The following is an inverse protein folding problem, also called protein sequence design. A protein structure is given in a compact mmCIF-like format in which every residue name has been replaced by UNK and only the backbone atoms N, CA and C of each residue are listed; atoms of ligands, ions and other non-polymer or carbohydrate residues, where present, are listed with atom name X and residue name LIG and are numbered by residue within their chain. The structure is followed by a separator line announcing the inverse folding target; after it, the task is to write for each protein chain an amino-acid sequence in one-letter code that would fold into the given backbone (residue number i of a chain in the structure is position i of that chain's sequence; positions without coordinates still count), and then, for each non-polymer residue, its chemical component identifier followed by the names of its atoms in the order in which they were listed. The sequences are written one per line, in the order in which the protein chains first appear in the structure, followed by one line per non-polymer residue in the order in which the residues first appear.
data_IF_240478424172
#
_entry.id   IF_240478424172
#
_cell.length_a   1.000
_cell.length_b   1.000
_cell.length_c   1.000
_cell.angle_alpha   90.00
_cell.angle_beta   90.00
_cell.angle_gamma   90.00
#
_symmetry.space_group_name_H-M   'P 1'
#
loop_
_entity.id
_entity.type
_entity.pdbx_description
1 polymer ?
#
# COMPACT_ATOMS: atom_id res chain seq x y z
N UNK A 1 15.86 13.46 -18.94
CA UNK A 1 14.82 13.28 -18.84
C UNK A 1 14.28 12.54 -17.82
N UNK A 2 13.08 12.81 -16.75
CA UNK A 2 14.04 11.46 -15.72
C UNK A 2 12.28 10.77 -16.15
N UNK A 3 12.04 9.41 -16.80
CA UNK A 3 11.35 8.61 -17.14
C UNK A 3 10.18 8.18 -15.79
N UNK A 4 8.79 7.72 -15.71
CA UNK A 4 8.35 7.43 -14.47
C UNK A 4 9.08 6.36 -13.69
N UNK A 5 9.17 5.67 -15.09
CA UNK A 5 9.95 4.02 -14.61
C UNK A 5 11.06 4.04 -14.04
N UNK A 6 12.21 5.47 -14.40
CA UNK A 6 13.42 5.37 -13.32
C UNK A 6 12.88 5.61 -11.65
N UNK A 7 12.03 6.99 -11.71
CA UNK A 7 11.80 7.55 -10.86
C UNK A 7 11.05 6.28 -9.52
N UNK A 8 10.40 5.19 -10.32
CA UNK A 8 9.47 4.42 -9.44
C UNK A 8 10.91 3.18 -8.88
N UNK A 9 11.98 2.85 -9.81
CA UNK A 9 13.21 2.37 -9.55
C UNK A 9 14.10 2.34 -8.71
N UNK A 10 14.01 3.88 -8.24
CA UNK A 10 14.93 4.69 -7.28
C UNK A 10 14.48 4.98 -5.92
N UNK A 11 12.81 5.44 -6.22
CA UNK A 11 12.34 5.50 -4.81
C UNK A 11 11.63 4.76 -3.88
N UNK A 12 11.34 3.55 -4.77
CA UNK A 12 10.55 2.28 -4.35
C UNK A 12 11.91 0.93 -3.58
N UNK A 13 12.10 1.28 -2.92
CA UNK A 13 13.22 0.92 -2.34
C UNK A 13 12.48 -0.06 -1.02
N UNK A 14 13.21 -1.01 -0.16
CA UNK A 14 12.94 -1.42 0.79
C UNK A 14 11.86 -0.82 1.82
N UNK A 15 12.64 0.48 2.12
CA UNK A 15 11.85 1.37 3.03
C UNK A 15 10.50 1.67 2.82
N UNK A 16 10.00 2.39 1.36
CA UNK A 16 9.08 2.72 1.52
C UNK A 16 8.15 1.56 1.05
N UNK A 17 8.57 0.21 0.51
CA UNK A 17 7.55 -1.09 0.76
C UNK A 17 6.99 -1.92 1.77
N UNK A 18 8.05 -1.28 3.30
CA UNK A 18 7.67 -1.33 4.72
C UNK A 18 6.64 -0.39 5.02
N UNK A 19 6.70 0.73 4.44
CA UNK A 19 5.57 1.54 5.12
C UNK A 19 4.39 1.28 4.25
N UNK A 20 4.44 1.04 2.96
CA UNK A 20 3.32 0.37 2.38
C UNK A 20 2.51 -0.59 3.17
N UNK A 21 3.36 -1.28 4.16
CA UNK A 21 2.51 -3.18 4.18
C UNK A 21 2.72 -2.49 5.81
N UNK A 22 2.89 -1.39 6.34
CA UNK A 22 2.13 -1.06 7.83
C UNK A 22 0.81 -0.43 7.29
N UNK A 23 1.51 0.85 6.57
CA UNK A 23 -0.17 1.63 6.15
C UNK A 23 -1.48 0.51 6.03
N UNK A 24 -1.58 -0.44 4.78
CA UNK A 24 -2.12 -1.51 4.87
C UNK A 24 -2.79 -2.12 5.72
N UNK A 25 -1.48 -2.68 6.58
CA UNK A 25 -1.80 -3.51 8.00
C UNK A 25 -2.20 -2.14 9.21
N UNK A 26 -2.15 -1.23 9.31
CA UNK A 26 -3.22 -0.22 10.11
C UNK A 26 -4.70 0.01 9.92
N UNK A 27 -4.63 0.37 8.27
CA UNK A 27 -5.98 0.16 7.38
C UNK A 27 -6.76 -0.62 7.77
N UNK A 28 -6.31 -2.05 7.63
CA UNK A 28 -6.94 -3.28 7.68
C UNK A 28 -7.15 -3.74 9.47
N UNK A 29 -6.29 -3.48 10.67
CA UNK A 29 -6.37 -3.78 11.59
C UNK A 29 -6.81 -3.12 12.47
N UNK A 30 -6.71 -1.63 12.01
CA UNK A 30 -6.53 -0.53 13.74
C UNK A 30 -8.19 0.32 12.97
N UNK A 31 -7.69 0.78 11.93
CA UNK A 31 -8.70 1.62 11.54
C UNK A 31 -10.38 1.18 11.11
N UNK A 32 -10.21 -0.29 10.32
CA UNK A 32 -11.90 -1.21 9.91
C UNK A 32 -12.19 -1.34 11.17
N UNK A 33 -11.12 -1.62 12.18
CA UNK A 33 -12.03 -2.44 13.11
C UNK A 33 -12.61 -0.72 13.93
N UNK A 34 -12.48 0.44 14.01
CA UNK A 34 -12.66 0.88 14.60
C UNK A 34 -14.18 2.30 14.07
N UNK A 35 -14.06 1.86 12.62
CA UNK A 35 -15.13 2.08 11.76
C UNK A 35 -16.53 1.27 11.90
N UNK A 36 -15.78 -0.31 12.12
CA UNK A 36 -17.33 -1.03 12.89
C UNK A 36 -17.49 -0.66 13.92
N UNK A 37 -17.05 -0.68 14.66
CA UNK A 37 -16.82 -0.03 16.67
C UNK A 37 -18.07 0.76 16.49
N UNK A 38 -18.21 1.71 15.69
CA UNK A 38 -18.78 2.93 15.50
C UNK A 38 -20.00 2.95 14.46
N UNK A 39 -20.48 1.43 14.04
CA UNK A 39 -21.12 1.27 13.30
C UNK A 39 -21.22 1.99 11.35
N UNK A 40 -20.33 2.14 11.02
CA UNK A 40 -19.55 2.49 10.11
C UNK A 40 -19.35 1.59 9.07
N UNK A 41 -20.45 1.07 8.43
CA UNK A 41 -20.23 -0.61 7.61
C UNK A 41 -19.89 -0.30 6.26
N UNK A 42 -20.16 1.56 5.85
CA UNK A 42 -19.56 1.50 4.28
C UNK A 42 -17.80 1.91 4.41
N UNK A 43 -17.60 2.69 5.40
CA UNK A 43 -16.18 3.23 5.58
C UNK A 43 -15.68 1.76 6.04
N UNK A 44 -15.84 0.92 6.99
CA UNK A 44 -15.18 -0.56 6.99
C UNK A 44 -15.18 -1.22 6.01
N UNK A 45 -15.93 -1.16 5.07
CA UNK A 45 -15.26 -2.19 4.28
C UNK A 45 -14.54 -1.64 3.34
N UNK A 46 -14.69 -0.22 2.68
CA UNK A 46 -13.76 0.71 2.32
C UNK A 46 -12.26 0.55 2.46
N UNK A 47 -12.10 0.86 3.36
CA UNK A 47 -10.94 1.09 4.73
C UNK A 47 -9.81 -0.12 4.24
N UNK A 48 -11.09 -1.76 4.86
CA UNK A 48 -10.77 -2.51 4.23
C UNK A 48 -9.90 -3.46 2.91
N UNK A 49 -10.55 -2.79 1.98
CA UNK A 49 -10.51 -3.06 0.29
C UNK A 49 -8.96 -1.70 0.14
N UNK A 50 -8.77 -0.51 0.52
CA UNK A 50 -7.82 -0.27 0.33
C UNK A 50 -6.44 -0.44 1.27
N UNK A 51 -6.61 -1.17 2.64
CA UNK A 51 -5.54 -1.33 2.82
C UNK A 51 -4.66 -2.87 2.39
N UNK A 52 -5.81 -3.87 1.57
CA UNK A 52 -5.33 -5.11 0.94
C UNK A 52 -4.77 -4.24 -0.56
N UNK A 53 -5.46 -3.00 -1.04
CA UNK A 53 -4.87 -2.17 -2.29
C UNK A 53 -3.39 -2.16 -1.95
N UNK A 54 -3.49 -1.59 -0.75
CA UNK A 54 -1.92 -0.77 -0.60
C UNK A 54 -0.61 -1.67 -0.27
N UNK A 55 -1.20 -2.81 0.38
CA UNK A 55 -0.11 -4.45 0.35
C UNK A 55 0.04 -4.97 -1.08
N UNK A 56 -1.01 -5.51 -2.23
CA UNK A 56 -0.79 -5.25 -3.21
C UNK A 56 -0.09 -4.22 -3.88
N UNK A 57 -0.34 -3.20 -4.17
CA UNK A 57 0.73 -1.67 -4.59
C UNK A 57 2.19 -1.91 -4.23
N UNK A 58 2.19 -1.89 -2.99
CA UNK A 58 3.41 -1.95 -2.59
C UNK A 58 4.15 -3.13 -2.91
N UNK A 59 3.72 -4.12 -3.05
CA UNK A 59 4.48 -5.33 -3.22
C UNK A 59 4.50 -5.56 -4.84
N UNK A 60 3.86 -5.21 -5.93
CA UNK A 60 3.92 -4.99 -7.12
C UNK A 60 4.90 -3.97 -7.52
N UNK A 61 5.02 -2.47 -6.71
CA UNK A 61 5.76 -1.52 -7.07
C UNK A 61 7.25 -2.45 -6.92
N UNK A 62 7.39 -2.96 -5.76
CA UNK A 62 8.59 -3.20 -4.96
C UNK A 62 8.99 -4.64 -6.14
N UNK A 63 8.49 -5.26 -6.33
CA UNK A 63 8.51 -6.44 -7.65
C UNK A 63 9.17 -5.28 -8.59
N UNK A 64 8.60 -4.93 -9.49
CA UNK A 64 8.59 -3.81 -10.45
C UNK A 64 9.97 -3.20 -10.45
N UNK A 65 10.37 -2.50 -9.22
CA UNK A 65 11.39 -1.69 -8.62
C UNK A 65 12.88 -2.69 -9.04
N UNK A 66 12.19 -3.78 -8.23
CA UNK A 66 13.85 -4.42 -8.31
C UNK A 66 14.10 -5.44 -9.72
N UNK A 67 12.95 -5.60 -10.51
CA UNK A 67 13.14 -7.09 -11.54
C UNK A 67 13.07 -6.05 -12.79
N UNK A 68 12.78 -5.10 -13.13
CA UNK A 68 12.48 -4.01 -14.41
C UNK A 68 14.28 -3.71 -13.94
N UNK A 69 15.42 -3.79 -15.30
CA UNK A 69 16.41 -3.41 -15.69
C UNK A 69 16.30 -1.99 -16.33
N UNK A 70 16.28 -1.29 -16.02
CA UNK A 70 16.76 0.13 -16.71
C UNK A 70 17.88 0.74 -17.02
#
# INVERSE_FOLDING_TARGET
MYNILSFIVNTFDLTVYILFLISGAILIFIDSKDYKKNNLTKEYKFTRVTGILYIIFGTVLFIAARYIRI
#
